data_IF_422119555951
#
_entry.id   IF_422119555951
#
_cell.length_a   1.000
_cell.length_b   1.000
_cell.length_c   1.000
_cell.angle_alpha   90.00
_cell.angle_beta   90.00
_cell.angle_gamma   90.00
#
_symmetry.space_group_name_H-M   'P 1'
#
loop_
_entity.id
_entity.type
_entity.pdbx_description
1 polymer ?
#
# COMPACT_ATOMS: atom_id res chain seq x y z
N UNK A 1 -1.81 -2.29 -0.28
CA UNK A 1 -2.14 -3.62 0.52
C UNK A 1 -1.33 -4.54 0.45
N UNK A 2 -0.91 -5.96 1.01
CA UNK A 2 -0.13 -6.97 0.82
C UNK A 2 -0.50 -7.68 -0.88
N UNK A 3 0.43 -8.36 -1.42
CA UNK A 3 2.11 -8.44 -1.15
C UNK A 3 2.80 -7.20 -1.72
N UNK A 4 4.07 -7.10 -1.34
CA UNK A 4 4.47 -6.21 -1.73
C UNK A 4 5.24 -6.67 -2.91
N UNK A 5 5.63 -5.93 -4.12
CA UNK A 5 5.51 -6.02 -5.81
C UNK A 5 6.77 -5.27 -5.73
N UNK A 6 8.12 -5.71 -6.70
CA UNK A 6 9.09 -5.00 -7.24
C UNK A 6 8.55 -3.65 -8.16
N UNK A 7 8.11 -3.90 -9.25
CA UNK A 7 7.19 -3.12 -10.25
C UNK A 7 6.42 -2.29 -9.84
N UNK A 8 5.71 -2.10 -8.57
CA UNK A 8 4.82 -1.19 -7.98
C UNK A 8 5.71 -0.09 -7.07
N UNK A 9 6.90 -0.94 -6.17
CA UNK A 9 7.27 -0.09 -5.68
C UNK A 9 8.27 0.39 -5.85
N UNK A 10 9.20 0.64 -7.28
CA UNK A 10 9.40 1.05 -8.43
C UNK A 10 8.51 1.78 -9.14
N UNK A 11 7.30 2.13 -9.41
CA UNK A 11 6.40 2.84 -9.73
C UNK A 11 6.09 3.96 -8.92
N UNK A 12 6.30 3.04 -7.43
CA UNK A 12 6.11 4.69 -6.65
C UNK A 12 7.10 4.96 -5.92
N UNK A 13 8.21 4.77 -6.46
CA UNK A 13 9.58 5.74 -6.37
C UNK A 13 9.57 6.93 -7.18
N UNK A 14 8.96 6.24 -8.72
CA UNK A 14 8.38 7.36 -10.33
C UNK A 14 8.25 8.03 -9.03
N UNK A 15 6.90 8.60 -8.91
CA UNK A 15 5.73 8.94 -8.61
C UNK A 15 6.17 10.12 -7.62
N UNK A 16 6.81 9.35 -6.55
CA UNK A 16 7.48 10.34 -5.61
C UNK A 16 8.41 11.10 -5.91
N UNK A 17 9.62 10.83 -7.17
CA UNK A 17 10.09 11.82 -7.68
C UNK A 17 9.28 12.84 -8.44
N UNK A 18 8.38 12.80 -8.85
CA UNK A 18 7.65 13.70 -10.17
C UNK A 18 7.12 14.38 -9.19
N UNK A 19 6.10 13.69 -7.78
CA UNK A 19 5.66 15.13 -7.09
C UNK A 19 7.04 15.97 -6.44
N UNK A 20 7.63 15.23 -6.21
CA UNK A 20 8.40 16.29 -5.48
C UNK A 20 9.39 17.28 -6.24
N UNK A 21 9.45 16.75 -8.00
CA UNK A 21 9.99 18.40 -9.31
C UNK A 21 9.03 18.92 -8.94
N UNK A 22 7.76 18.41 -9.75
CA UNK A 22 6.62 18.94 -10.25
C UNK A 22 6.04 19.43 -9.59
N UNK A 23 5.38 19.05 -8.57
CA UNK A 23 4.13 19.35 -7.84
C UNK A 23 4.26 20.00 -6.60
N UNK A 24 4.73 19.51 -6.14
CA UNK A 24 5.68 20.68 -4.68
C UNK A 24 5.90 21.74 -4.67
N UNK A 25 6.69 21.76 -5.54
CA UNK A 25 7.00 23.74 -6.26
C UNK A 25 5.90 24.16 -6.14
N UNK A 26 5.25 23.77 -6.98
CA UNK A 26 3.65 24.50 -7.37
C UNK A 26 2.51 24.53 -6.53
N UNK A 27 2.98 23.80 -5.52
CA UNK A 27 2.20 24.38 -3.99
C UNK A 27 1.55 25.53 -3.67
N UNK A 28 0.39 26.09 -4.00
CA UNK A 28 0.34 27.67 -3.50
C UNK A 28 -0.20 27.41 -1.96
N UNK A 29 0.59 28.26 -1.16
CA UNK A 29 0.25 28.45 0.25
C UNK A 29 -0.51 29.55 0.65
N UNK A 30 -1.60 29.70 1.03
CA UNK A 30 -2.47 30.87 1.37
C UNK A 30 -2.36 31.83 2.61
N UNK A 31 -2.34 30.48 4.06
CA UNK A 31 -1.97 30.55 5.52
C UNK A 31 -1.65 29.99 5.81
N UNK A 32 -1.28 30.04 7.05
CA UNK A 32 -0.96 29.23 8.03
C UNK A 32 -1.01 27.54 8.22
N UNK A 33 -2.45 27.35 8.03
CA UNK A 33 -2.94 25.89 8.08
C UNK A 33 -2.62 24.94 6.44
N UNK A 34 -2.37 26.05 5.22
CA UNK A 34 -1.67 25.79 4.03
C UNK A 34 -0.40 25.38 4.29
N UNK A 35 0.56 26.11 5.01
CA UNK A 35 2.02 25.95 5.47
C UNK A 35 2.10 24.94 5.95
N UNK A 36 1.43 24.51 7.45
CA UNK A 36 1.34 22.89 8.06
C UNK A 36 1.20 21.82 6.55
N UNK A 37 -0.02 21.53 6.10
CA UNK A 37 -0.20 20.83 4.76
C UNK A 37 0.69 20.88 3.87
N UNK A 38 1.19 21.77 3.37
CA UNK A 38 2.89 22.07 2.61
C UNK A 38 3.58 20.68 3.24
N UNK A 39 4.36 21.28 3.89
CA UNK A 39 5.26 20.63 4.92
C UNK A 39 4.89 19.25 5.23
N UNK A 40 3.69 18.63 6.14
CA UNK A 40 3.71 17.60 6.38
C UNK A 40 3.53 16.51 5.11
N UNK A 41 3.02 16.97 3.26
CA UNK A 41 3.11 16.25 2.29
C UNK A 41 4.22 15.81 2.11
N UNK A 42 5.18 17.59 2.25
CA UNK A 42 6.82 16.98 2.49
C UNK A 42 7.56 15.88 3.00
N UNK A 43 7.19 15.32 4.06
CA UNK A 43 7.47 14.15 5.25
C UNK A 43 6.63 13.32 4.58
N UNK A 44 5.72 13.47 4.34
CA UNK A 44 4.85 11.84 3.71
C UNK A 44 5.56 11.55 2.61
N UNK A 45 6.01 12.72 1.59
CA UNK A 45 6.88 11.88 0.50
C UNK A 45 8.11 11.15 0.72
N UNK A 46 8.82 11.70 1.60
CA UNK A 46 10.07 11.42 2.30
C UNK A 46 9.96 10.29 3.28
N UNK A 47 8.88 10.24 3.72
CA UNK A 47 8.59 8.34 4.29
C UNK A 47 8.26 7.52 3.45
N UNK A 48 7.48 7.81 2.52
CA UNK A 48 7.07 7.60 1.37
C UNK A 48 8.33 6.65 0.78
N UNK A 49 9.42 7.57 0.43
CA UNK A 49 10.33 6.68 -0.42
C UNK A 49 11.13 6.51 0.38
N UNK A 50 11.69 6.79 1.88
CA UNK A 50 12.15 5.39 2.92
C UNK A 50 11.97 4.46 3.40
N UNK A 51 10.01 4.30 3.16
CA UNK A 51 9.99 3.11 3.09
C UNK A 51 9.63 2.14 1.61
N UNK A 52 9.67 2.52 0.41
CA UNK A 52 9.92 2.04 -0.41
C UNK A 52 11.07 1.24 -1.17
N UNK A 53 12.54 2.44 -0.35
CA UNK A 53 13.69 1.70 -0.40
C UNK A 53 14.29 1.08 0.61
N UNK A 54 13.89 1.47 1.51
CA UNK A 54 13.87 -0.10 2.63
C UNK A 54 13.41 -1.56 2.09
N UNK A 55 12.23 -1.39 1.64
CA UNK A 55 11.55 -2.09 1.50
C UNK A 55 12.19 -2.73 0.56
N UNK A 56 12.89 -2.63 -0.74
CA UNK A 56 13.53 -2.90 -1.90
C UNK A 56 14.98 -3.61 -1.83
N UNK A 57 15.56 -3.00 -0.82
CA UNK A 57 17.06 -3.24 -0.32
C UNK A 57 16.85 -4.29 0.53
N UNK A 58 15.83 -4.92 1.85
CA UNK A 58 15.78 -5.92 2.07
C UNK A 58 15.30 -6.81 0.63
N UNK A 59 16.01 -8.19 0.62
CA UNK A 59 15.61 -9.24 -0.01
C UNK A 59 15.29 -10.24 0.12
N UNK A 60 14.11 -10.34 1.43
CA UNK A 60 13.96 -11.44 1.74
C UNK A 60 12.31 -10.89 2.26
N UNK A 61 11.52 -11.86 3.32
CA UNK A 61 10.24 -11.85 3.42
C UNK A 61 9.88 -11.93 4.98
N UNK A 62 10.02 -10.83 6.01
CA UNK A 62 10.30 -11.64 7.23
C UNK A 62 8.35 -10.92 7.84
N UNK A 63 8.11 -11.29 9.57
CA UNK A 63 7.11 -10.60 9.58
C UNK A 63 5.66 -10.46 8.85
N UNK A 64 5.70 -11.60 8.10
CA UNK A 64 4.33 -11.92 7.80
C UNK A 64 3.74 -10.75 6.67
N UNK A 65 2.37 -10.42 6.38
CA UNK A 65 1.90 -9.38 5.56
C UNK A 65 2.91 -8.14 5.21
N UNK A 66 3.24 -7.77 6.81
CA UNK A 66 3.94 -6.76 6.61
C UNK A 66 5.00 -6.64 6.02
N UNK A 67 5.66 -7.14 6.00
CA UNK A 67 7.37 -7.58 4.51
C UNK A 67 6.96 -8.68 4.11
N UNK A 68 6.40 -9.00 3.33
CA UNK A 68 6.44 -10.01 2.30
C UNK A 68 6.41 -9.40 0.67
N UNK A 69 7.63 -10.25 0.23
CA UNK A 69 8.20 -9.95 -0.85
C UNK A 69 7.40 -10.59 -1.88
N UNK A 70 7.00 -10.20 -2.89
CA UNK A 70 6.74 -11.08 -4.28
C UNK A 70 7.63 -11.87 -4.48
N UNK A 71 8.84 -11.29 -4.92
CA UNK A 71 10.16 -11.43 -5.56
C UNK A 71 10.85 -12.66 -4.76
N UNK A 72 11.12 -12.14 -3.11
CA UNK A 72 11.75 -13.26 -2.66
C UNK A 72 10.85 -13.51 -1.23
N UNK A 73 10.15 -14.28 -1.62
CA UNK A 73 8.51 -15.31 -0.35
C UNK A 73 9.51 -15.67 1.01
N UNK A 74 10.81 -16.17 0.61
CA UNK A 74 11.41 -16.99 1.17
C UNK A 74 12.19 -15.76 2.64
N UNK A 75 12.55 -16.52 4.34
CA UNK A 75 13.44 -15.80 4.93
C UNK A 75 14.67 -16.36 4.28
N UNK A 76 15.95 -15.53 4.73
CA UNK A 76 17.36 -15.52 4.71
C UNK A 76 18.06 -15.10 5.50
N UNK A 77 19.02 -16.22 6.13
CA UNK A 77 19.97 -16.24 7.04
C UNK A 77 20.99 -14.74 7.35
N UNK A 78 21.00 -14.55 5.77
CA UNK A 78 21.65 -12.91 6.14
C UNK A 78 21.19 -12.06 6.75
N UNK A 79 19.32 -12.08 7.19
CA UNK A 79 18.79 -10.71 7.38
C UNK A 79 18.55 -11.31 8.53
N UNK A 80 19.13 -12.26 9.03
CA UNK A 80 18.94 -12.84 10.97
C UNK A 80 19.46 -11.41 11.56
N UNK A 81 18.54 -10.64 12.65
CA UNK A 81 19.25 -9.92 13.41
C UNK A 81 19.88 -8.56 12.70
N UNK A 82 19.56 -8.32 11.74
CA UNK A 82 19.56 -7.15 10.93
C UNK A 82 18.80 -6.05 10.49
N UNK A 83 19.19 -4.61 11.09
CA UNK A 83 18.15 -3.58 10.72
C UNK A 83 18.75 -3.20 9.08
N UNK A 84 17.62 -2.72 8.41
CA UNK A 84 17.52 -1.67 7.70
C UNK A 84 18.22 -0.56 8.52
N UNK A 85 18.99 0.27 7.86
CA UNK A 85 19.18 2.27 8.67
C UNK A 85 18.68 2.55 6.49
N UNK A 86 17.96 3.37 6.82
CA UNK A 86 17.62 4.52 5.86
C UNK A 86 18.10 5.59 6.51
N UNK A 87 18.68 7.05 5.95
CA UNK A 87 19.41 8.02 5.46
C UNK A 87 19.52 8.87 4.98
N UNK A 88 18.81 9.85 4.71
CA UNK A 88 18.14 11.25 3.81
C UNK A 88 20.33 11.95 3.97
N UNK A 89 20.82 11.91 2.55
CA UNK A 89 22.22 12.26 2.72
C UNK A 89 21.44 13.63 2.28
N UNK A 90 21.92 14.83 3.11
CA UNK A 90 21.69 16.05 3.04
C UNK A 90 22.20 16.76 2.12
N UNK A 91 23.19 16.53 1.63
CA UNK A 91 24.38 17.16 0.50
C UNK A 91 23.44 16.78 -0.92
N UNK A 92 23.48 15.57 -0.77
CA UNK A 92 22.49 14.98 -2.39
C UNK A 92 21.33 15.16 -2.41
N UNK A 93 20.50 14.96 -1.32
CA UNK A 93 19.44 14.62 -0.98
C UNK A 93 18.49 13.67 -0.94
N UNK A 94 19.36 12.50 -1.67
CA UNK A 94 19.11 11.35 -1.69
C UNK A 94 19.27 10.07 -0.62
N UNK A 95 17.93 9.08 -0.93
CA UNK A 95 17.97 7.78 0.47
C UNK A 95 18.60 7.19 0.16
N UNK A 96 19.73 6.97 1.20
CA UNK A 96 20.80 5.89 1.23
C UNK A 96 19.93 4.60 1.98
N UNK A 97 20.71 3.76 2.09
CA UNK A 97 20.34 1.92 2.94
C UNK A 97 21.44 1.67 2.89
N UNK A 98 21.78 1.27 4.19
CA UNK A 98 22.83 0.40 5.04
C UNK A 98 21.77 -0.82 5.55
N UNK A 99 22.48 -1.58 5.76
CA UNK A 99 22.62 -2.80 6.69
C UNK A 99 23.28 -3.03 7.92
N UNK A 100 22.68 -3.00 9.19
CA UNK A 100 23.08 -2.67 10.21
C UNK A 100 23.03 -3.68 11.70
N UNK A 101 24.47 -4.67 12.36
CA UNK A 101 23.93 -5.79 13.48
C UNK A 101 23.00 -4.86 14.08
N UNK A 102 21.75 -5.95 14.78
CA UNK A 102 21.13 -5.47 15.81
C UNK A 102 21.66 -5.42 16.96
N UNK A 103 22.26 -4.83 17.63
CA UNK A 103 22.70 -3.99 19.31
C UNK A 103 22.66 -5.71 20.09
N UNK A 104 23.25 -5.87 20.71
CA UNK A 104 22.69 -7.21 21.73
C UNK A 104 21.23 -6.32 22.80
N UNK A 105 20.84 -7.32 23.38
CA UNK A 105 20.00 -7.10 24.51
C UNK A 105 20.64 -6.68 25.81
N UNK A 106 19.55 -5.23 26.31
CA UNK A 106 20.30 -4.84 27.45
C UNK A 106 20.09 -6.06 28.85
N UNK A 107 19.17 -6.50 28.71
CA UNK A 107 18.25 -7.65 29.54
C UNK A 107 18.45 -8.72 29.08
N UNK A 108 18.59 -9.82 29.82
CA UNK A 108 17.69 -11.12 29.55
C UNK A 108 16.42 -11.52 28.82
N UNK A 109 16.02 -11.73 27.96
CA UNK A 109 14.78 -12.08 27.93
C UNK A 109 15.14 -13.53 26.64
N UNK A 110 13.84 -14.58 27.13
CA UNK A 110 13.70 -14.90 26.09
C UNK A 110 13.94 -15.02 24.45
N UNK A 111 15.06 -15.30 23.78
CA UNK A 111 15.34 -14.60 22.70
C UNK A 111 13.97 -15.57 21.57
N UNK A 112 13.39 -16.54 22.13
CA UNK A 112 12.54 -17.42 21.35
C UNK A 112 11.24 -17.19 21.60
N UNK A 113 10.82 -16.08 20.70
CA UNK A 113 9.25 -15.86 20.39
C UNK A 113 9.25 -17.55 19.38
N UNK A 114 8.83 -18.11 19.59
CA UNK A 114 8.84 -19.49 19.20
C UNK A 114 7.34 -19.43 17.97
N UNK A 115 7.35 -18.67 17.33
CA UNK A 115 6.80 -18.03 16.31
C UNK A 115 6.75 -18.47 15.14
N UNK A 116 6.02 -19.75 14.70
CA UNK A 116 6.06 -20.16 13.17
C UNK A 116 5.63 -19.18 12.45
N UNK A 117 6.09 -18.23 11.66
CA UNK A 117 5.10 -17.29 10.78
C UNK A 117 3.98 -18.70 10.24
N UNK A 118 3.10 -17.95 10.23
CA UNK A 118 1.74 -18.31 9.09
C UNK A 118 2.12 -18.97 7.84
N UNK A 119 2.08 -19.87 7.05
CA UNK A 119 2.21 -19.86 5.77
C UNK A 119 1.04 -19.61 4.89
N UNK A 120 1.17 -18.39 4.13
CA UNK A 120 0.13 -17.57 3.59
C UNK A 120 0.27 -18.41 2.50
N UNK A 121 -1.28 -18.95 2.38
CA UNK A 121 -1.82 -18.92 1.49
C UNK A 121 -2.34 -17.89 0.70
N UNK A 122 -1.71 -17.70 -0.81
CA UNK A 122 -2.04 -16.38 -1.68
C UNK A 122 -3.47 -16.99 -2.28
N UNK A 123 -3.84 -18.26 -2.56
CA UNK A 123 -5.05 -18.54 -3.54
C UNK A 123 -6.25 -17.89 -2.20
N UNK A 124 -6.62 -16.81 -3.10
CA UNK A 124 -8.04 -16.38 -3.09
C UNK A 124 -9.33 -17.24 -3.53
N UNK A 125 -9.39 -18.38 -3.88
CA UNK A 125 -10.03 -19.12 -4.74
C UNK A 125 -11.11 -18.69 -5.87
N UNK A 126 -12.00 -19.05 -5.86
CA UNK A 126 -13.00 -17.79 -6.94
C UNK A 126 -13.42 -16.49 -6.22
N UNK A 127 -12.59 -15.54 -7.73
CA UNK A 127 -12.75 -14.09 -6.93
C UNK A 127 -14.45 -13.80 -6.94
N UNK A 128 -14.83 -12.88 -5.86
CA UNK A 128 -16.10 -12.87 -6.50
C UNK A 128 -16.75 -12.53 -7.53
N UNK A 129 -18.06 -13.44 -7.99
CA UNK A 129 -18.65 -13.11 -9.30
C UNK A 129 -19.79 -11.75 -8.36
N UNK A 130 -19.83 -11.20 -8.64
CA UNK A 130 -21.03 -10.54 -8.69
C UNK A 130 -21.96 -10.88 -9.81
N UNK A 131 -23.18 -11.32 -9.00
CA UNK A 131 -24.41 -12.06 -9.66
C UNK A 131 -25.34 -10.81 -10.91
N UNK A 132 -25.33 -11.31 -11.42
CA UNK A 132 -26.77 -10.43 -12.42
C UNK A 132 -27.11 -9.40 -11.50
N UNK A 133 -27.32 -8.28 -11.92
CA UNK A 133 -27.71 -7.86 -11.37
C UNK A 133 -29.42 -7.46 -11.93
N UNK A 134 -29.61 -7.47 -11.10
CA UNK A 134 -31.41 -7.38 -11.25
C UNK A 134 -31.48 -6.57 -11.69
N UNK A 135 -32.34 -6.42 -13.04
CA UNK A 135 -33.44 -5.20 -13.12
C UNK A 135 -33.97 -4.35 -12.76
N UNK A 136 -34.90 -4.92 -11.24
CA UNK A 136 -35.92 -4.47 -10.16
C UNK A 136 -34.58 -4.39 -8.92
N UNK A 137 -34.56 -3.63 -8.46
CA UNK A 137 -34.05 -3.79 -6.48
C UNK A 137 -35.37 -4.47 -5.61
N UNK A 138 -35.50 -5.38 -5.18
CA UNK A 138 -36.54 -5.37 -4.44
C UNK A 138 -37.33 -4.63 -3.81
N UNK A 139 -36.34 -3.66 -2.69
CA UNK A 139 -36.94 -2.51 -2.18
C UNK A 139 -37.20 -1.04 -3.28
N UNK A 140 -36.87 -1.22 -4.38
CA UNK A 140 -37.76 -0.12 -5.25
C UNK A 140 -39.00 -0.48 -5.49
N UNK A 141 -38.79 -2.26 -5.86
CA UNK A 141 -40.52 -2.41 -6.23
C UNK A 141 -41.38 -2.35 -4.94
N UNK A 142 -41.10 -2.46 -3.84
CA UNK A 142 -41.84 -2.25 -2.73
C UNK A 142 -42.30 -1.22 -2.34
N UNK A 143 -40.76 -0.12 -2.56
CA UNK A 143 -41.51 1.45 -2.18
C UNK A 143 -42.37 1.94 -3.53
N UNK A 144 -42.33 1.52 -4.82
CA UNK A 144 -43.13 2.07 -5.73
C UNK A 144 -44.52 1.75 -5.34
N UNK A 145 -44.77 0.13 -4.78
CA UNK A 145 -45.91 -0.26 -4.96
C UNK A 145 -46.76 0.67 -3.81
N UNK A 146 -45.76 0.88 -2.49
CA UNK A 146 -46.04 1.64 -1.17
C UNK A 146 -46.70 3.04 -1.74
N UNK A 147 -45.87 3.69 -2.64
CA UNK A 147 -46.31 5.11 -2.93
C UNK A 147 -47.11 5.39 -4.13
N UNK A 148 -47.66 3.74 -4.81
CA UNK A 148 -48.51 3.93 -6.36
C UNK A 148 -48.38 4.55 -7.54
N UNK A 149 -46.80 4.29 -7.35
CA UNK A 149 -46.44 5.08 -8.50
C UNK A 149 -45.81 3.94 -9.55
N UNK A 150 -45.73 4.19 -10.53
CA UNK A 150 -45.36 3.11 -11.65
C UNK A 150 -43.43 3.22 -11.74
N UNK A 151 -42.52 2.54 -11.56
CA UNK A 151 -41.17 2.19 -11.85
C UNK A 151 -40.87 2.92 -12.87
N UNK A 152 -40.04 3.77 -13.58
CA UNK A 152 -39.53 4.88 -14.30
C UNK A 152 -38.81 3.16 -15.03
N UNK A 153 -39.04 3.21 -16.54
CA UNK A 153 -38.26 2.65 -17.48
C UNK A 153 -37.04 3.12 -17.73
N UNK A 154 -35.77 2.44 -16.78
CA UNK A 154 -34.69 2.78 -16.92
C UNK A 154 -33.88 2.84 -18.40
N UNK A 155 -33.56 3.84 -18.97
CA UNK A 155 -33.03 4.23 -20.39
C UNK A 155 -31.86 2.79 -20.51
N UNK A 156 -32.11 1.57 -20.95
CA UNK A 156 -30.50 0.20 -21.13
C UNK A 156 -30.79 0.79 -22.78
N UNK A 157 -29.21 0.62 -23.00
CA UNK A 157 -29.13 0.37 -24.64
C UNK A 157 -29.74 -1.07 -25.05
N UNK A 158 -30.55 -0.93 -25.94
CA UNK A 158 -30.87 -1.90 -27.05
C UNK A 158 -29.82 -2.95 -27.39
N UNK A 159 -29.66 -4.23 -26.25
CA UNK A 159 -28.61 -5.51 -26.45
C UNK A 159 -28.83 -5.74 -28.18
N UNK A 160 -28.24 -5.58 -28.78
CA UNK A 160 -28.55 -6.09 -30.22
C UNK A 160 -28.49 -7.38 -29.61
N UNK A 161 -29.41 -8.00 -30.18
CA UNK A 161 -28.99 -9.52 -30.73
C UNK A 161 -28.59 -10.18 -32.07
N UNK A 162 -26.85 -10.86 -31.70
CA UNK A 162 -26.27 -11.41 -32.52
C UNK A 162 -27.45 -12.76 -32.91
#
# INVERSE_FOLDING_TARGET
TPPKSDPLMNKMLWWVDRIRREDLPNVKVCDYHDLIRATEVTSITDCAEMAARASLFRTESRWGLSHYRLACPERKAEWDRQYVIVKKNMSSGEMECEKREVPAYKWDYPTRLEYEYPKIDLNIGQGFVHPENEHTDPWIVEKYDREGMEIPKRIFPKMSKK
#
